data_IF_794327548378
#
_entry.id   IF_794327548378
#
_cell.length_a   1.000
_cell.length_b   1.000
_cell.length_c   1.000
_cell.angle_alpha   90.00
_cell.angle_beta   90.00
_cell.angle_gamma   90.00
#
_symmetry.space_group_name_H-M   'P 1'
#
loop_
_entity.id
_entity.type
_entity.pdbx_description
1 polymer ?
#
# COMPACT_ATOMS: atom_id res chain seq x y z
N UNK A 1 25.28 3.06 10.38
CA UNK A 1 25.07 2.86 11.38
C UNK A 1 23.82 2.38 12.40
N UNK A 2 24.04 0.71 12.93
CA UNK A 2 22.58 0.03 13.31
C UNK A 2 21.71 0.52 14.34
N UNK A 3 21.01 0.71 14.31
CA UNK A 3 20.00 1.70 15.45
C UNK A 3 20.26 0.86 16.77
N UNK A 4 20.75 1.68 17.90
CA UNK A 4 21.49 1.20 18.54
C UNK A 4 19.98 0.96 19.77
N UNK A 5 20.61 0.39 20.87
CA UNK A 5 19.43 -0.57 21.64
C UNK A 5 18.54 0.61 21.84
N UNK A 6 19.01 1.83 22.43
CA UNK A 6 18.03 2.89 22.83
C UNK A 6 16.88 3.44 22.41
N UNK A 7 17.08 3.12 20.73
CA UNK A 7 16.15 3.64 20.00
C UNK A 7 14.64 2.17 20.58
N UNK A 8 14.94 1.25 20.75
CA UNK A 8 13.65 0.29 20.70
C UNK A 8 13.22 0.81 22.72
N UNK A 9 14.20 1.22 23.72
CA UNK A 9 13.62 1.19 24.58
C UNK A 9 12.64 2.72 24.78
N UNK A 10 12.16 3.44 23.78
CA UNK A 10 11.33 4.54 23.64
C UNK A 10 10.20 4.54 22.96
N UNK A 11 9.66 3.58 22.16
CA UNK A 11 8.65 3.13 21.28
C UNK A 11 7.68 2.82 22.39
N UNK A 12 6.37 3.74 22.40
CA UNK A 12 5.29 3.08 22.76
C UNK A 12 5.25 1.54 22.31
N UNK A 13 4.48 1.25 23.44
CA UNK A 13 3.96 -0.32 23.62
C UNK A 13 2.95 -0.62 21.77
N UNK A 14 2.92 -1.67 21.82
CA UNK A 14 2.12 -2.48 20.52
C UNK A 14 2.58 -2.89 19.51
N UNK A 15 4.12 -2.79 19.23
CA UNK A 15 5.09 -3.12 18.35
C UNK A 15 5.60 -4.95 18.44
N UNK A 16 6.05 -5.30 17.51
CA UNK A 16 5.99 -6.50 17.63
C UNK A 16 7.34 -7.07 18.70
N UNK A 17 8.33 -6.16 18.87
CA UNK A 17 9.26 -6.13 20.40
C UNK A 17 9.08 -5.49 21.58
N UNK A 18 7.42 -4.79 21.97
CA UNK A 18 7.51 -4.52 23.09
C UNK A 18 6.10 -4.77 23.64
N UNK A 19 5.30 -5.85 23.44
CA UNK A 19 3.77 -5.86 23.40
C UNK A 19 3.19 -6.07 25.00
N UNK A 20 2.62 -6.08 25.41
CA UNK A 20 1.86 -6.45 26.69
C UNK A 20 1.23 -7.80 26.51
N UNK A 21 1.11 -8.47 27.41
CA UNK A 21 0.75 -9.55 26.95
C UNK A 21 -1.23 -9.53 27.03
N UNK A 22 -1.63 -8.66 27.44
CA UNK A 22 -2.71 -8.39 27.12
C UNK A 22 -2.84 -8.14 24.80
N UNK A 23 -2.21 -6.79 24.94
CA UNK A 23 -1.92 -7.16 23.15
C UNK A 23 -1.31 -8.52 22.21
N UNK A 24 -0.72 -9.19 22.91
CA UNK A 24 -0.28 -10.51 22.47
C UNK A 24 -1.76 -11.28 22.40
N UNK A 25 -2.90 -11.32 23.45
CA UNK A 25 -4.38 -12.35 23.61
C UNK A 25 -5.27 -11.29 22.02
N UNK A 26 -5.41 -10.13 22.06
CA UNK A 26 -5.40 -9.42 21.09
C UNK A 26 -5.25 -9.90 19.64
N UNK A 27 -4.15 -9.52 19.28
CA UNK A 27 -3.24 -10.20 18.35
C UNK A 27 -3.89 -11.76 18.10
N UNK A 28 -3.55 -12.82 18.65
CA UNK A 28 -4.47 -14.05 18.70
C UNK A 28 -5.46 -13.99 18.30
N UNK A 29 -6.68 -12.95 19.09
CA UNK A 29 -7.68 -13.17 18.62
C UNK A 29 -7.82 -12.62 17.29
N UNK A 30 -7.07 -11.93 16.79
CA UNK A 30 -7.31 -11.26 15.40
C UNK A 30 -6.74 -12.40 13.92
N UNK A 31 -5.94 -12.94 14.67
CA UNK A 31 -5.80 -14.37 13.68
C UNK A 31 -6.67 -15.74 13.67
N UNK A 32 -7.22 -15.70 15.15
CA UNK A 32 -8.33 -17.06 15.18
C UNK A 32 -9.61 -16.48 14.32
N UNK A 33 -9.52 -15.05 14.20
CA UNK A 33 -11.35 -14.68 13.26
C UNK A 33 -10.29 -14.64 11.76
N UNK A 34 -9.52 -14.29 11.42
CA UNK A 34 -8.60 -14.37 9.86
C UNK A 34 -8.80 -16.27 9.49
N UNK A 35 -8.79 -16.94 10.26
CA UNK A 35 -8.67 -18.57 10.30
C UNK A 35 -10.05 -19.05 10.10
N UNK A 36 -10.99 -18.49 11.10
CA UNK A 36 -12.36 -18.74 10.72
C UNK A 36 -12.48 -18.40 9.40
N UNK A 37 -12.66 -17.14 8.56
CA UNK A 37 -12.93 -16.86 7.47
C UNK A 37 -11.84 -17.86 5.98
N UNK A 38 -10.68 -17.81 6.68
CA UNK A 38 -9.32 -18.83 5.65
C UNK A 38 -10.67 -20.13 5.39
N UNK A 39 -11.08 -20.48 6.19
CA UNK A 39 -11.60 -22.03 6.26
C UNK A 39 -13.23 -21.73 5.75
N UNK A 40 -13.91 -20.45 5.09
CA UNK A 40 -15.13 -20.46 4.57
C UNK A 40 -15.31 -21.34 3.83
N UNK A 41 -15.93 -21.84 3.19
CA UNK A 41 -16.48 -22.14 1.76
C UNK A 41 -17.36 -21.17 1.01
N UNK A 42 -17.30 -20.43 -0.10
CA UNK A 42 -18.49 -19.89 -0.88
C UNK A 42 -19.52 -21.40 -0.99
N UNK A 43 -20.91 -20.69 -0.46
CA UNK A 43 -21.58 -21.73 -0.88
C UNK A 43 -22.09 -21.51 -2.16
N UNK A 44 -22.40 -22.41 -2.90
CA UNK A 44 -22.56 -22.23 -4.91
C UNK A 44 -24.32 -21.78 -4.28
N UNK A 45 -24.48 -20.66 -4.79
CA UNK A 45 -25.36 -20.05 -4.54
C UNK A 45 -26.64 -21.04 -6.23
N UNK A 46 -27.85 -21.71 -5.81
CA UNK A 46 -28.63 -22.39 -6.41
C UNK A 46 -28.51 -21.87 -7.74
N UNK A 47 -28.09 -22.17 -8.84
CA UNK A 47 -28.30 -21.34 -10.35
C UNK A 47 -29.65 -21.06 -10.53
N UNK A 48 -30.16 -19.88 -10.19
CA UNK A 48 -31.51 -19.04 -10.85
C UNK A 48 -31.81 -19.63 -12.12
N UNK A 49 -32.66 -20.72 -12.68
CA UNK A 49 -32.96 -20.71 -13.77
C UNK A 49 -33.26 -19.36 -14.76
N UNK A 50 -32.60 -18.83 -15.51
CA UNK A 50 -32.99 -17.99 -16.29
C UNK A 50 -34.67 -17.50 -16.92
N UNK A 51 -35.81 -17.04 -15.98
CA UNK A 51 -36.64 -17.29 -16.64
C UNK A 51 -37.09 -16.05 -17.97
N UNK A 52 -37.41 -16.00 -19.09
CA UNK A 52 -37.19 -15.51 -20.27
C UNK A 52 -38.62 -14.65 -20.05
N UNK A 53 -38.00 -13.21 -19.85
CA UNK A 53 -39.06 -12.29 -20.06
C UNK A 53 -38.96 -11.28 -21.02
N UNK A 54 -39.92 -11.61 -22.21
CA UNK A 54 -39.53 -10.22 -23.33
C UNK A 54 -39.48 -9.11 -22.94
N UNK A 55 -39.02 -8.32 -23.52
CA UNK A 55 -38.73 -6.88 -23.98
C UNK A 55 -39.68 -6.42 -24.52
N UNK A 56 -40.46 -5.35 -24.39
CA UNK A 56 -40.79 -4.66 -25.19
C UNK A 56 -40.12 -3.34 -24.70
N UNK A 57 -39.73 -2.61 -26.16
CA UNK A 57 -38.66 -1.14 -26.14
C UNK A 57 -39.18 -0.04 -25.75
N UNK A 58 -38.57 0.62 -24.59
CA UNK A 58 -38.38 2.23 -24.77
C UNK A 58 -36.81 2.80 -24.66
N UNK A 59 -36.88 3.53 -25.94
CA UNK A 59 -35.80 4.45 -25.94
C UNK A 59 -35.53 5.32 -25.32
N UNK A 60 -34.45 6.06 -24.47
CA UNK A 60 -33.61 7.39 -24.14
C UNK A 60 -32.45 7.08 -23.68
N UNK A 61 -31.95 7.94 -24.02
CA UNK A 61 -30.09 8.30 -23.83
C UNK A 61 -30.12 8.88 -22.62
N UNK A 62 -28.66 8.81 -22.07
CA UNK A 62 -27.44 9.39 -21.41
C UNK A 62 -26.99 8.32 -20.37
N UNK A 63 -25.68 8.50 -20.63
CA UNK A 63 -24.11 8.50 -19.84
C UNK A 63 -24.63 7.17 -18.73
N UNK A 64 -23.46 5.91 -19.31
CA UNK A 64 -23.43 5.55 -18.37
C UNK A 64 -21.52 5.30 -18.55
N UNK A 65 -20.84 5.79 -17.27
CA UNK A 65 -19.46 6.05 -17.08
C UNK A 65 -19.18 4.29 -16.77
N UNK A 66 -18.52 3.39 -18.16
CA UNK A 66 -18.74 1.88 -17.12
C UNK A 66 -17.11 2.06 -17.22
N UNK A 67 -16.99 0.98 -16.55
CA UNK A 67 -15.78 0.55 -15.85
C UNK A 67 -15.00 0.51 -16.51
N UNK A 68 -14.05 0.34 -17.03
CA UNK A 68 -12.53 0.82 -17.82
C UNK A 68 -11.79 -0.75 -17.46
N UNK A 69 -12.24 -1.81 -16.97
CA UNK A 69 -11.38 -3.05 -17.55
C UNK A 69 -12.07 -3.79 -17.96
N UNK A 70 -12.28 -3.91 -19.04
CA UNK A 70 -12.89 -4.57 -19.75
C UNK A 70 -12.59 -6.25 -20.49
N UNK A 71 -12.45 -7.11 -19.81
CA UNK A 71 -12.69 -8.51 -19.66
C UNK A 71 -14.39 -8.92 -19.48
N UNK A 72 -14.46 -10.05 -20.11
CA UNK A 72 -16.14 -10.64 -19.41
C UNK A 72 -15.35 -11.27 -18.24
N UNK A 73 -15.66 -10.25 -17.27
CA UNK A 73 -15.68 -10.88 -16.05
C UNK A 73 -15.98 -12.55 -15.90
N UNK A 74 -15.97 -13.56 -15.50
CA UNK A 74 -16.64 -14.13 -14.95
C UNK A 74 -17.41 -14.05 -13.92
N UNK A 75 -18.63 -15.13 -13.85
CA UNK A 75 -19.60 -14.40 -12.94
C UNK A 75 -19.15 -14.34 -11.49
N UNK A 76 -17.85 -15.18 -10.77
CA UNK A 76 -17.23 -14.52 -9.98
C UNK A 76 -16.72 -13.66 -9.64
N UNK A 77 -15.77 -13.59 -10.47
CA UNK A 77 -15.21 -11.83 -10.73
C UNK A 77 -15.89 -10.94 -10.60
N UNK A 78 -16.95 -10.92 -11.11
CA UNK A 78 -18.36 -9.90 -10.93
C UNK A 78 -18.82 -9.89 -9.66
N UNK A 79 -19.25 -10.76 -8.97
CA UNK A 79 -19.59 -10.97 -7.29
C UNK A 79 -18.40 -10.65 -6.33
N UNK A 80 -17.33 -10.52 -6.65
CA UNK A 80 -16.36 -10.32 -5.97
C UNK A 80 -16.06 -8.50 -5.67
N UNK A 81 -16.63 -8.07 -7.57
CA UNK A 81 -16.05 -6.69 -7.38
C UNK A 81 -17.00 -5.77 -6.51
N UNK A 82 -18.59 -6.83 -6.53
CA UNK A 82 -19.11 -6.01 -5.74
C UNK A 82 -19.13 -5.20 -4.75
N UNK A 83 -18.23 -5.52 -3.45
CA UNK A 83 -18.55 -5.67 -2.04
C UNK A 83 -17.50 -4.96 -1.47
N UNK A 84 -16.83 -3.96 -2.60
CA UNK A 84 -15.18 -3.36 -1.75
C UNK A 84 -15.93 -2.08 -2.15
N UNK A 85 -15.24 -1.33 -2.06
CA UNK A 85 -15.45 -0.11 -1.89
C UNK A 85 -16.10 0.91 -1.56
N UNK A 86 -16.46 1.12 -1.16
CA UNK A 86 -17.32 2.35 -0.92
C UNK A 86 -17.58 2.86 0.19
N UNK A 87 -16.74 3.03 1.09
CA UNK A 87 -16.98 3.71 2.31
C UNK A 87 -17.04 5.00 1.83
N UNK A 88 -17.10 5.66 0.54
CA UNK A 88 -17.41 6.56 0.13
C UNK A 88 -18.09 7.17 -1.15
N UNK A 89 -18.83 5.68 -1.45
CA UNK A 89 -19.61 6.03 -2.50
C UNK A 89 -20.31 7.20 -2.94
N UNK A 90 -20.01 8.14 -3.83
CA UNK A 90 -21.36 9.24 -4.16
C UNK A 90 -22.39 9.12 -4.19
N UNK A 91 -22.92 7.50 -4.64
CA UNK A 91 -24.16 7.59 -4.30
C UNK A 91 -25.23 7.22 -3.16
N UNK A 92 -24.37 7.27 -1.61
CA UNK A 92 -25.06 7.51 -0.21
C UNK A 92 -25.37 5.86 0.01
N UNK A 93 -25.08 4.84 -1.22
CA UNK A 93 -25.36 3.36 -0.93
C UNK A 93 -24.69 2.75 0.34
N UNK A 94 -25.42 2.20 1.71
CA UNK A 94 -24.28 1.83 3.13
C UNK A 94 -24.15 1.03 2.45
N UNK A 95 -22.44 0.16 2.31
CA UNK A 95 -22.32 -0.79 2.34
C UNK A 95 -22.53 -2.03 3.29
N UNK A 96 -22.83 -3.65 2.58
CA UNK A 96 -23.15 -3.90 3.35
C UNK A 96 -22.83 -4.42 4.51
N UNK A 97 -23.25 -4.90 5.67
CA UNK A 97 -22.66 -5.64 6.99
C UNK A 97 -21.13 -6.66 6.19
N UNK A 98 -19.94 -6.11 6.98
CA UNK A 98 -18.94 -7.49 7.04
C UNK A 98 -19.03 -8.87 6.89
N UNK A 99 -19.97 -8.98 7.55
CA UNK A 99 -20.47 -10.52 7.56
C UNK A 99 -20.95 -10.78 5.86
N UNK A 100 -22.03 -10.52 5.49
CA UNK A 100 -22.59 -10.60 4.11
C UNK A 100 -21.23 -10.23 3.06
N UNK A 101 -20.87 -9.14 3.43
CA UNK A 101 -19.64 -8.71 2.29
C UNK A 101 -18.35 -10.05 2.29
N UNK A 102 -18.39 -10.42 3.32
CA UNK A 102 -17.59 -12.05 3.56
C UNK A 102 -17.78 -13.17 2.68
N UNK A 103 -19.27 -13.30 2.59
CA UNK A 103 -20.06 -14.46 2.49
C UNK A 103 -19.92 -14.54 0.27
N UNK A 104 -19.09 -13.66 -0.18
CA UNK A 104 -19.03 -13.47 -1.32
C UNK A 104 -17.90 -13.18 -2.33
N UNK A 105 -17.19 -13.41 -1.00
CA UNK A 105 -14.87 -13.42 -1.39
C UNK A 105 -14.84 -15.05 -0.60
N UNK A 106 -14.53 -15.65 -1.48
CA UNK A 106 -13.76 -17.02 -0.75
C UNK A 106 -12.71 -16.97 0.19
N UNK A 107 -12.51 -17.31 1.20
CA UNK A 107 -12.18 -17.61 1.85
C UNK A 107 -10.62 -17.93 2.05
N UNK A 108 -10.18 -18.10 0.27
CA UNK A 108 -8.89 -18.61 -0.13
C UNK A 108 -8.17 -17.48 -0.92
N UNK A 109 -8.94 -16.74 -1.56
CA UNK A 109 -8.99 -14.96 -1.94
C UNK A 109 -8.39 -14.35 -0.99
N UNK A 110 -9.70 -13.98 -0.22
CA UNK A 110 -9.03 -13.42 1.11
C UNK A 110 -7.20 -13.46 1.49
N UNK A 111 -7.69 -15.17 1.83
CA UNK A 111 -6.32 -15.60 2.49
C UNK A 111 -4.70 -15.24 1.53
N UNK A 112 -4.83 -14.95 -0.34
CA UNK A 112 -4.01 -15.23 -0.65
C UNK A 112 -3.68 -13.55 -0.95
N UNK A 113 -5.17 -12.56 -0.49
CA UNK A 113 -4.43 -11.12 -0.32
C UNK A 113 -4.18 -10.82 0.64
N UNK A 114 -4.43 -11.57 1.52
CA UNK A 114 -3.70 -11.49 2.98
C UNK A 114 -2.26 -11.86 3.06
N UNK A 115 -1.71 -12.54 2.20
CA UNK A 115 -0.18 -12.81 2.48
C UNK A 115 0.66 -12.25 1.52
N UNK A 116 -0.54 -11.57 0.43
CA UNK A 116 0.17 -10.79 -0.60
C UNK A 116 0.04 -9.40 0.03
N UNK A 117 -0.38 -8.74 1.24
CA UNK A 117 -0.49 -7.78 1.83
C UNK A 117 0.55 -7.53 2.67
N UNK A 118 0.95 -9.08 3.45
CA UNK A 118 1.63 -9.37 4.54
C UNK A 118 3.29 -9.15 3.37
N UNK A 119 3.22 -9.50 2.72
CA UNK A 119 4.74 -9.48 1.62
C UNK A 119 5.94 -9.89 2.17
N UNK A 120 6.96 -9.08 2.44
CA UNK A 120 8.43 -9.18 2.60
C UNK A 120 7.95 -8.63 4.16
N UNK A 121 6.95 -8.41 4.84
CA UNK A 121 7.20 -7.71 6.30
C UNK A 121 6.89 -9.07 7.47
N UNK A 122 6.66 -8.67 8.26
CA UNK A 122 6.34 -10.12 9.60
C UNK A 122 5.14 -9.85 9.40
N UNK A 123 4.61 -11.46 9.72
CA UNK A 123 3.26 -11.49 9.50
C UNK A 123 2.31 -10.82 10.54
N UNK A 124 2.92 -10.96 11.98
CA UNK A 124 2.18 -9.87 12.77
C UNK A 124 2.25 -8.71 12.82
N UNK A 125 3.46 -8.40 12.36
CA UNK A 125 3.39 -6.55 12.29
C UNK A 125 2.20 -6.04 11.63
N UNK A 126 2.02 -6.50 10.46
CA UNK A 126 0.78 -6.26 9.63
C UNK A 126 -0.74 -6.74 10.43
N UNK A 127 -0.89 -7.45 11.01
CA UNK A 127 -2.08 -7.22 11.73
C UNK A 127 -2.32 -6.61 13.25
N UNK A 128 -1.06 -5.87 14.03
CA UNK A 128 -0.83 -5.31 14.91
C UNK A 128 -0.81 -3.82 14.28
N UNK A 129 -0.92 -3.53 12.72
CA UNK A 129 -1.01 -1.69 12.49
C UNK A 129 -2.58 -2.27 12.60
N UNK A 130 -3.25 -2.80 11.91
CA UNK A 130 -5.07 -2.82 12.26
C UNK A 130 -5.26 -2.67 13.80
N UNK A 131 -4.81 -3.42 14.68
CA UNK A 131 -5.07 -3.73 16.06
C UNK A 131 -4.80 -2.09 16.65
N UNK A 132 -4.03 -1.52 16.49
CA UNK A 132 -3.38 -0.12 16.48
C UNK A 132 -4.31 1.08 16.03
N UNK A 133 -4.48 1.15 15.07
CA UNK A 133 -5.48 1.98 14.26
C UNK A 133 -7.01 1.76 14.84
N UNK A 134 -7.30 0.84 15.42
CA UNK A 134 -8.59 0.27 16.09
C UNK A 134 -8.69 0.51 17.59
N UNK A 135 -7.44 0.73 18.06
CA UNK A 135 -7.50 1.51 19.26
C UNK A 135 -7.47 -0.64 20.45
N UNK A 136 -6.66 -1.61 19.51
CA UNK A 136 -6.96 -2.95 20.38
C UNK A 136 -8.68 -3.61 20.17
N UNK A 137 -9.47 -2.52 19.49
CA UNK A 137 -10.96 -3.38 19.55
C UNK A 137 -10.84 -4.55 18.14
N UNK A 138 -10.61 -5.93 18.55
CA UNK A 138 -10.54 -7.18 17.32
C UNK A 138 -11.34 -6.59 16.54
N UNK A 139 -12.74 -6.30 16.93
CA UNK A 139 -13.74 -6.73 16.01
C UNK A 139 -13.64 -5.43 14.72
N UNK A 140 -13.17 -4.39 15.20
CA UNK A 140 -12.92 -3.23 14.25
C UNK A 140 -11.88 -3.48 13.50
N UNK A 141 -10.84 -3.81 14.32
CA UNK A 141 -9.21 -4.11 13.23
C UNK A 141 -9.93 -5.40 12.20
N UNK A 142 -10.85 -6.13 12.98
CA UNK A 142 -10.98 -7.28 11.94
C UNK A 142 -11.77 -6.71 10.70
N UNK A 143 -12.66 -5.82 11.04
CA UNK A 143 -14.02 -5.21 10.03
C UNK A 143 -13.05 -4.59 9.08
N UNK A 144 -11.74 -3.46 9.50
CA UNK A 144 -10.68 -2.99 8.58
C UNK A 144 -10.16 -3.93 8.06
N UNK A 145 -9.19 -4.36 8.48
CA UNK A 145 -8.40 -5.35 8.12
C UNK A 145 -8.95 -6.17 6.82
N UNK A 146 -10.17 -6.86 6.95
CA UNK A 146 -11.09 -7.03 6.17
C UNK A 146 -11.18 -6.68 4.46
N UNK A 147 -11.92 -5.52 4.95
CA UNK A 147 -12.52 -4.33 4.10
C UNK A 147 -10.93 -3.71 3.31
N UNK A 148 -9.77 -3.91 3.72
CA UNK A 148 -8.12 -3.53 2.96
C UNK A 148 -8.26 -4.85 2.25
N UNK A 149 -8.17 -6.10 2.52
CA UNK A 149 -7.91 -7.18 1.96
C UNK A 149 -9.01 -6.66 0.69
N UNK A 150 -10.31 -6.85 0.67
CA UNK A 150 -11.51 -6.74 0.00
C UNK A 150 -10.74 -5.64 -1.16
N UNK A 151 -10.55 -4.60 -0.63
CA UNK A 151 -10.28 -3.36 -1.90
C UNK A 151 -8.70 -4.23 -2.46
N UNK A 152 -7.70 -5.07 -1.93
CA UNK A 152 -6.66 -5.14 -2.84
C UNK A 152 -7.23 -5.74 -3.73
N UNK A 153 -8.47 -6.81 -3.38
CA UNK A 153 -8.81 -7.56 -4.51
C UNK A 153 -9.44 -6.49 -5.94
N UNK A 154 -9.84 -6.23 -5.35
CA UNK A 154 -11.08 -5.11 -6.14
C UNK A 154 -9.71 -3.79 -7.10
N UNK A 155 -8.87 -3.32 -6.48
CA UNK A 155 -7.79 -2.66 -7.30
C UNK A 155 -7.02 -2.90 -7.45
N UNK A 156 -6.71 -4.63 -7.54
CA UNK A 156 -6.09 -5.71 -8.44
C UNK A 156 -4.29 -4.82 -8.09
N UNK A 157 -4.30 -4.69 -6.66
CA UNK A 157 -3.11 -4.52 -6.10
C UNK A 157 -1.67 -5.27 -6.28
N UNK A 158 -2.14 -6.58 -6.19
CA UNK A 158 -0.94 -7.46 -7.03
C UNK A 158 -0.62 -7.45 -8.07
N UNK A 159 -2.19 -7.74 -8.98
CA UNK A 159 -1.44 -7.64 -10.63
C UNK A 159 -0.88 -6.14 -10.78
N UNK A 160 -1.12 -5.09 -9.99
CA UNK A 160 -0.31 -3.96 -10.23
C UNK A 160 1.34 -4.16 -9.90
N UNK A 161 1.71 -4.64 -8.99
CA UNK A 161 2.68 -4.73 -8.40
C UNK A 161 3.21 -5.97 -9.27
N UNK A 162 2.82 -7.08 -10.07
CA UNK A 162 3.29 -8.05 -10.84
C UNK A 162 3.53 -7.43 -12.37
N UNK A 163 2.98 -6.44 -12.54
CA UNK A 163 3.16 -6.46 -14.56
C UNK A 163 4.02 -4.89 -14.36
N UNK A 164 4.14 -4.35 -12.92
CA UNK A 164 4.94 -2.78 -12.87
C UNK A 164 4.58 -1.84 -13.89
N UNK A 165 5.70 -1.04 -13.87
CA UNK A 165 5.72 -0.06 -15.32
C UNK A 165 5.42 -0.56 -16.53
N UNK A 166 5.92 -1.96 -17.15
CA UNK A 166 5.60 -1.60 -18.51
C UNK A 166 4.35 -2.40 -18.48
N UNK A 167 3.99 -3.48 -18.10
CA UNK A 167 3.26 -4.50 -18.06
C UNK A 167 1.61 -3.40 -17.91
N UNK A 168 1.55 -2.84 -16.89
CA UNK A 168 0.54 -1.36 -16.79
C UNK A 168 0.61 -0.57 -17.94
N UNK A 169 1.53 -0.18 -18.26
CA UNK A 169 1.80 0.28 -19.87
C UNK A 169 1.30 0.13 -21.21
N UNK A 170 1.10 -1.26 -21.14
CA UNK A 170 0.90 -1.97 -22.10
C UNK A 170 -0.77 -2.56 -21.97
N UNK A 171 -1.10 -2.61 -21.08
CA UNK A 171 -2.54 -2.59 -20.42
C UNK A 171 -3.50 -1.54 -20.53
N UNK A 172 -3.01 -0.14 -20.16
CA UNK A 172 -3.45 0.47 -20.29
C UNK A 172 -3.57 1.43 -21.76
N UNK A 173 -2.81 1.19 -22.61
CA UNK A 173 -2.87 1.25 -24.30
C UNK A 173 -4.11 0.45 -24.72
N UNK A 174 -3.99 -0.37 -24.49
CA UNK A 174 -5.30 -1.62 -24.86
C UNK A 174 -6.59 -0.69 -24.36
N UNK A 175 -6.57 -0.54 -23.08
CA UNK A 175 -8.07 0.15 -22.82
C UNK A 175 -8.28 1.30 -23.20
N UNK A 176 -7.40 2.52 -23.34
CA UNK A 176 -7.51 3.63 -23.86
C UNK A 176 -6.39 4.05 -24.68
N UNK A 177 -6.65 4.62 -25.81
CA UNK A 177 -5.41 4.88 -26.64
C UNK A 177 -4.74 5.90 -26.14
N UNK A 178 -3.35 5.89 -25.92
CA UNK A 178 -2.88 7.10 -25.49
C UNK A 178 -2.63 7.16 -23.90
N UNK A 179 -3.08 6.35 -23.63
CA UNK A 179 -3.20 6.19 -22.14
C UNK A 179 -1.39 5.75 -21.48
N UNK A 180 -0.74 4.96 -22.38
CA UNK A 180 0.51 4.57 -22.16
C UNK A 180 1.24 6.01 -21.63
N UNK A 181 1.17 6.70 -22.62
CA UNK A 181 2.24 8.26 -22.32
C UNK A 181 1.99 8.73 -21.31
N UNK A 182 0.14 9.24 -20.91
CA UNK A 182 -0.11 9.56 -19.50
C UNK A 182 0.36 8.70 -18.42
N UNK A 183 0.78 7.62 -18.69
CA UNK A 183 1.29 6.56 -17.34
C UNK A 183 2.34 6.84 -17.10
N UNK A 184 3.58 6.83 -18.34
CA UNK A 184 4.69 7.60 -18.23
C UNK A 184 4.88 8.14 -18.04
N UNK A 185 4.15 9.59 -18.12
CA UNK A 185 4.54 10.90 -17.71
C UNK A 185 4.56 11.16 -16.11
N UNK A 186 3.81 10.20 -15.23
CA UNK A 186 3.85 10.42 -14.15
C UNK A 186 5.59 10.02 -13.35
N UNK A 187 5.94 8.93 -14.22
CA UNK A 187 7.12 8.84 -13.62
C UNK A 187 8.43 9.75 -14.26
N UNK A 188 8.23 10.62 -15.46
CA UNK A 188 8.80 11.01 -16.24
C UNK A 188 9.41 12.69 -15.29
N UNK A 189 8.01 12.65 -15.31
CA UNK A 189 7.94 14.17 -14.68
C UNK A 189 8.46 14.40 -13.47
N UNK A 190 8.84 13.07 -12.82
CA UNK A 190 9.53 13.67 -11.16
C UNK A 190 8.63 14.35 -10.50
N UNK A 191 7.10 13.87 -10.69
CA UNK A 191 6.25 14.78 -9.40
C UNK A 191 6.07 14.22 -8.76
N UNK A 192 6.88 12.76 -8.57
CA UNK A 192 6.50 11.79 -7.11
C UNK A 192 7.75 10.85 -7.11
N UNK A 193 8.41 11.09 -6.05
CA UNK A 193 9.35 9.81 -6.53
C UNK A 193 10.06 9.72 -4.42
N UNK A 194 10.77 8.26 -4.42
CA UNK A 194 11.42 7.85 -3.39
C UNK A 194 12.27 8.51 -2.80
N UNK A 195 13.08 8.97 -1.67
CA UNK A 195 14.31 9.57 -1.52
C UNK A 195 14.62 8.49 0.06
N UNK A 196 15.72 9.54 0.45
CA UNK A 196 16.76 9.06 1.34
C UNK A 196 15.34 9.09 2.61
N UNK A 197 16.06 8.39 3.88
CA UNK A 197 15.71 8.98 4.97
C UNK A 197 15.39 10.05 6.12
N UNK A 198 14.09 10.20 6.20
CA UNK A 198 14.15 11.39 7.35
C UNK A 198 14.84 11.28 9.22
N UNK A 199 15.07 12.48 10.02
CA UNK A 199 15.78 11.62 10.88
C UNK A 199 15.50 10.73 12.04
N UNK A 200 13.90 10.33 11.69
CA UNK A 200 13.38 9.25 12.24
C UNK A 200 13.45 7.49 11.10
N UNK A 201 14.63 7.88 10.43
CA UNK A 201 14.72 6.67 9.62
C UNK A 201 13.39 6.09 8.63
N UNK A 202 12.56 7.16 8.52
CA UNK A 202 11.71 6.77 7.68
C UNK A 202 11.93 7.12 6.23
N UNK A 203 11.67 6.47 5.16
CA UNK A 203 12.22 6.96 3.82
C UNK A 203 10.91 7.75 3.53
N UNK A 204 11.58 8.68 2.56
CA UNK A 204 10.75 9.96 2.59
C UNK A 204 10.07 9.45 0.67
N UNK A 205 8.68 9.91 0.72
CA UNK A 205 8.11 10.09 -0.82
C UNK A 205 8.12 11.99 -0.82
N UNK A 206 9.19 12.71 -1.61
CA UNK A 206 8.54 13.52 -2.39
C UNK A 206 7.47 13.88 -3.27
N UNK A 207 6.65 14.29 -3.21
CA UNK A 207 5.68 14.82 -4.02
C UNK A 207 5.69 16.59 -4.23
N UNK A 208 6.01 16.62 -5.53
CA UNK A 208 6.32 18.18 -6.58
C UNK A 208 4.55 18.78 -6.95
N UNK A 209 3.56 19.31 -5.70
CA UNK A 209 2.49 19.24 -6.77
C UNK A 209 2.43 20.61 -7.61
N UNK A 210 2.82 21.23 -7.62
CA UNK A 210 2.88 21.79 -9.46
C UNK A 210 2.66 21.35 -10.37
N UNK A 211 3.67 20.09 -10.75
CA UNK A 211 3.86 19.20 -11.48
C UNK A 211 2.46 18.30 -11.78
N UNK A 212 1.74 18.41 -10.62
CA UNK A 212 0.49 17.53 -10.94
C UNK A 212 -0.81 18.41 -11.87
N UNK A 213 -1.50 17.97 -13.05
CA UNK A 213 -2.48 18.54 -13.43
C UNK A 213 -3.97 17.47 -13.49
N UNK A 214 -4.49 17.91 -12.87
CA UNK A 214 -5.79 16.80 -12.92
C UNK A 214 -6.42 16.62 -14.12
N UNK A 215 -6.64 17.38 -14.93
CA UNK A 215 -7.04 17.42 -16.96
C UNK A 215 -6.08 16.23 -17.26
N UNK A 216 -4.61 15.88 -17.19
CA UNK A 216 -3.95 15.31 -17.81
C UNK A 216 -3.67 13.55 -18.15
N UNK A 217 -4.02 13.47 -16.69
CA UNK A 217 -4.64 11.79 -16.68
C UNK A 217 -5.58 11.43 -16.60
N UNK A 218 -6.16 10.38 -16.51
CA UNK A 218 -7.68 9.75 -15.95
C UNK A 218 -7.18 9.44 -14.51
N UNK A 219 -7.67 9.28 -13.19
CA UNK A 219 -7.75 9.13 -11.99
C UNK A 219 -7.59 7.53 -11.38
N UNK A 220 -7.63 6.91 -12.40
CA UNK A 220 -7.16 5.27 -12.68
C UNK A 220 -5.94 5.04 -12.74
N UNK A 221 -5.09 5.89 -14.06
CA UNK A 221 -3.64 6.50 -13.90
C UNK A 221 -3.57 6.51 -12.57
N UNK A 222 -3.58 7.96 -11.99
CA UNK A 222 -3.67 8.22 -10.26
C UNK A 222 -3.10 6.64 -9.52
N UNK A 223 -4.99 6.28 -9.30
CA UNK A 223 -4.83 5.30 -8.37
C UNK A 223 -2.93 4.27 -8.51
N UNK A 224 -3.30 3.64 -9.79
CA UNK A 224 -2.48 2.82 -10.05
C UNK A 224 -0.98 3.06 -9.97
N UNK A 225 -0.56 4.41 -10.57
CA UNK A 225 0.30 5.38 -10.20
C UNK A 225 1.11 4.81 -8.56
N UNK A 226 -0.16 5.29 -7.91
CA UNK A 226 -0.16 5.38 -6.31
C UNK A 226 0.28 3.85 -5.38
N UNK A 227 -0.71 3.49 -6.04
CA UNK A 227 -0.53 1.22 -5.09
C UNK A 227 0.90 1.44 -5.95
N UNK A 228 1.36 1.35 -7.22
CA UNK A 228 2.58 1.08 -7.14
C UNK A 228 3.84 1.59 -6.70
N UNK A 229 3.85 3.37 -6.44
CA UNK A 229 4.55 3.90 -5.65
C UNK A 229 4.58 3.23 -4.14
N UNK A 230 3.30 2.83 -3.39
CA UNK A 230 3.40 2.76 -2.32
C UNK A 230 3.85 1.34 -1.87
N UNK A 231 3.77 0.40 -2.86
CA UNK A 231 3.94 -1.09 -2.87
C UNK A 231 5.26 -1.46 -2.94
N UNK A 232 6.34 -0.75 -3.79
CA UNK A 232 7.83 -0.30 -3.81
C UNK A 232 8.08 0.17 -2.81
N UNK A 233 7.51 1.43 -2.38
CA UNK A 233 8.08 1.90 -0.96
C UNK A 233 7.92 1.26 0.55
N UNK A 234 7.26 0.20 0.44
CA UNK A 234 7.45 -1.03 1.25
C UNK A 234 8.40 -1.91 1.61
N UNK A 235 8.88 -1.79 0.30
CA UNK A 235 11.05 -2.27 0.58
C UNK A 235 11.24 -1.68 1.13
N UNK A 236 11.35 -0.35 1.52
CA UNK A 236 12.29 1.12 2.07
C UNK A 236 12.01 0.83 3.73
N UNK A 237 10.80 -0.01 3.96
CA UNK A 237 10.42 0.11 5.15
C UNK A 237 11.13 -1.24 5.68
N UNK A 238 11.42 -1.30 6.93
CA UNK A 238 12.02 -2.20 7.64
C UNK A 238 12.23 -1.68 9.55
N UNK A 239 11.68 -2.99 10.00
CA UNK A 239 11.94 -3.27 11.36
C UNK A 239 13.13 -2.44 12.10
N UNK A 240 13.42 -1.43 12.93
CA UNK A 240 12.15 -0.90 13.97
C UNK A 240 11.04 -0.08 13.63
N UNK A 241 11.42 0.72 12.39
CA UNK A 241 10.91 2.03 11.50
C UNK A 241 9.78 0.92 10.73
N UNK A 242 8.27 1.05 10.62
CA UNK A 242 7.32 0.61 10.34
C UNK A 242 6.36 1.64 9.34
N UNK A 243 6.92 3.26 8.93
CA UNK A 243 6.35 4.19 8.93
C UNK A 243 6.96 4.97 7.62
N UNK A 244 6.55 5.75 6.93
CA UNK A 244 6.94 6.83 6.18
C UNK A 244 6.94 8.06 6.34
N UNK A 245 7.88 9.01 5.64
CA UNK A 245 7.61 10.37 5.46
C UNK A 245 7.00 10.74 4.30
N UNK A 246 6.23 11.38 4.25
CA UNK A 246 5.39 12.55 3.14
C UNK A 246 6.13 13.52 3.29
N UNK A 247 6.28 14.34 1.89
CA UNK A 247 6.68 15.99 1.41
C UNK A 247 6.11 16.13 0.51
N UNK A 248 4.82 16.84 0.49
CA UNK A 248 4.02 17.92 -0.21
C UNK A 248 4.90 19.30 -1.28
N UNK A 249 5.37 19.30 -1.49
CA UNK A 249 6.40 20.56 -2.06
C UNK A 249 5.39 21.32 -2.53
N UNK A 250 4.63 22.50 -2.12
CA UNK A 250 3.69 23.16 -2.61
C UNK A 250 3.65 24.77 -3.30
N UNK A 251 5.54 24.63 -3.37
CA UNK A 251 5.81 25.75 -4.19
C UNK A 251 5.80 25.90 -5.60
N UNK A 252 4.98 27.15 -5.70
CA UNK A 252 4.42 27.40 -7.01
C UNK A 252 3.12 26.64 -7.27
N UNK A 253 1.91 26.06 -6.12
CA UNK A 253 1.03 25.74 -6.17
C UNK A 253 0.07 26.77 -6.89
N UNK A 254 -0.88 25.81 -8.15
CA UNK A 254 -2.08 26.86 -8.01
C UNK A 254 -3.34 26.13 -8.38
N UNK A 255 -4.81 26.48 -8.09
CA UNK A 255 -6.01 25.83 -8.31
C UNK A 255 -6.01 24.48 -9.20
N UNK A 256 -5.64 25.01 -10.40
CA UNK A 256 -5.34 23.76 -11.65
C UNK A 256 -4.32 22.76 -11.13
N UNK A 257 -3.62 22.97 -9.82
CA UNK A 257 -3.18 21.48 -9.54
C UNK A 257 -3.88 20.48 -8.54
N UNK A 258 -5.41 20.97 -7.82
CA UNK A 258 -5.70 20.71 -7.18
C UNK A 258 -6.99 19.60 -7.34
N UNK A 259 -6.63 18.39 -7.26
CA UNK A 259 -7.43 17.23 -7.79
C UNK A 259 -8.09 16.92 -6.75
N UNK A 260 -9.13 16.80 -6.68
CA UNK A 260 -10.18 16.69 -4.89
C UNK A 260 -10.13 15.43 -4.82
N UNK A 261 -10.35 14.37 -5.59
CA UNK A 261 -10.94 13.23 -6.39
C UNK A 261 -9.58 12.08 -5.95
N UNK A 262 -8.76 12.62 -5.97
CA UNK A 262 -7.35 12.09 -5.66
C UNK A 262 -6.80 12.19 -4.41
N UNK A 263 -7.04 13.49 -3.70
CA UNK A 263 -6.71 13.60 -2.61
C UNK A 263 -7.49 12.79 -1.54
N UNK A 264 -9.05 12.59 -1.82
CA UNK A 264 -9.82 11.66 -0.83
C UNK A 264 -8.95 10.25 -1.24
N UNK A 265 -8.95 9.28 -2.49
CA UNK A 265 -8.57 8.12 -2.24
C UNK A 265 -7.04 8.55 -1.46
N UNK A 266 -6.35 9.11 -2.11
CA UNK A 266 -4.83 8.90 -0.65
C UNK A 266 -4.92 9.08 0.61
N UNK A 267 -6.28 9.49 1.02
CA UNK A 267 -6.47 9.99 2.54
C UNK A 267 -6.80 8.70 2.82
N UNK A 268 -7.88 8.03 2.10
CA UNK A 268 -8.62 6.55 2.70
C UNK A 268 -7.18 5.77 2.32
N UNK A 269 -6.27 6.03 1.58
CA UNK A 269 -5.28 5.00 1.39
C UNK A 269 -4.74 4.72 2.68
N UNK A 270 -3.85 6.32 3.30
CA UNK A 270 -3.92 5.63 4.79
C UNK A 270 -4.44 5.95 5.52
N UNK A 271 -6.10 5.80 5.76
CA UNK A 271 -6.62 5.84 7.08
C UNK A 271 -7.27 4.15 7.16
N UNK A 272 -7.65 3.94 5.75
CA UNK A 272 -8.45 2.15 6.06
C UNK A 272 -7.48 1.23 5.35
N UNK A 273 -6.49 1.45 4.31
CA UNK A 273 -6.40 0.23 3.43
C UNK A 273 -4.48 0.12 3.89
N UNK A 274 -4.04 1.28 3.89
CA UNK A 274 -2.23 1.27 4.87
C UNK A 274 -2.38 1.94 6.14
N UNK A 275 -2.91 1.41 6.98
CA UNK A 275 -3.18 2.13 8.22
C UNK A 275 -1.70 1.89 9.27
N UNK A 276 -1.30 2.59 10.37
CA UNK A 276 -0.21 3.23 10.94
C UNK A 276 0.86 2.99 9.72
N UNK A 277 0.51 3.39 8.44
CA UNK A 277 2.04 3.52 7.62
C UNK A 277 2.78 5.04 7.66
N UNK A 278 1.91 5.93 7.81
CA UNK A 278 2.18 7.55 7.99
C UNK A 278 2.86 7.95 9.12
N UNK A 279 4.25 8.50 9.11
CA UNK A 279 4.69 8.97 10.21
C UNK A 279 4.63 10.15 10.49
N UNK A 280 5.23 10.96 9.17
CA UNK A 280 5.10 12.58 9.06
C UNK A 280 4.58 12.98 7.72
N UNK A 281 3.68 13.96 7.36
CA UNK A 281 3.66 14.52 6.51
C UNK A 281 3.90 16.17 7.02
N UNK A 282 4.72 16.50 5.72
CA UNK A 282 4.96 18.09 5.61
C UNK A 282 4.74 18.63 4.56
N UNK A 283 3.72 19.26 4.63
CA UNK A 283 3.41 20.55 3.42
C UNK A 283 4.08 21.94 3.45
N UNK A 284 5.02 21.53 2.60
CA UNK A 284 6.16 22.57 2.41
C UNK A 284 5.93 23.62 1.22
N UNK A 285 5.89 24.83 2.23
CA UNK A 285 5.71 26.47 1.34
C UNK A 285 4.49 26.30 0.63
N UNK A 286 3.11 26.26 1.49
CA UNK A 286 2.14 26.39 0.97
C UNK A 286 2.11 27.78 0.72
N UNK A 287 1.63 28.34 -0.45
CA UNK A 287 0.82 29.42 -0.74
C UNK A 287 -0.43 30.23 0.27
N UNK A 288 -0.61 31.13 0.45
CA UNK A 288 -2.12 31.44 1.35
C UNK A 288 -3.52 31.41 0.22
N UNK A 289 -2.95 31.25 -1.07
CA UNK A 289 -3.97 30.48 -1.79
C UNK A 289 -4.53 29.08 -1.07
N UNK A 290 -3.80 28.46 -0.71
CA UNK A 290 -3.69 26.87 -0.12
C UNK A 290 -4.56 26.62 1.50
N UNK A 291 -4.69 27.90 1.90
CA UNK A 291 -5.15 28.16 3.01
C UNK A 291 -6.79 27.57 2.69
N UNK A 292 -7.49 28.04 1.62
CA UNK A 292 -8.89 27.78 1.21
C UNK A 292 -9.19 26.16 1.06
N UNK A 293 -7.56 25.59 0.34
CA UNK A 293 -8.11 24.38 0.32
C UNK A 293 -7.88 23.55 1.40
N UNK A 294 -7.21 24.11 2.54
CA UNK A 294 -6.82 23.34 3.44
C UNK A 294 -8.46 23.36 4.26
N UNK A 295 -8.92 24.25 4.84
CA UNK A 295 -9.99 24.31 5.34
C UNK A 295 -11.46 23.38 4.68
N UNK A 296 -10.99 22.52 3.58
CA UNK A 296 -11.93 21.51 3.16
C UNK A 296 -11.31 20.54 3.43
N UNK A 297 -10.28 20.44 3.54
CA UNK A 297 -9.09 18.76 3.41
C UNK A 297 -9.11 18.18 5.04
N UNK A 298 -9.37 19.36 5.78
CA UNK A 298 -8.20 18.99 6.92
C UNK A 298 -9.81 18.47 7.53
N UNK A 299 -10.79 18.43 7.24
CA UNK A 299 -12.35 17.66 8.07
C UNK A 299 -12.46 16.25 7.74
N UNK A 300 -11.99 15.95 6.42
CA UNK A 300 -11.91 15.33 5.99
C UNK A 300 -10.89 13.53 6.34
N UNK A 301 -10.35 14.45 7.45
CA UNK A 301 -8.76 13.59 8.19
C UNK A 301 -8.97 13.52 9.25
N UNK A 302 -8.93 11.83 9.77
CA UNK A 302 -9.18 11.09 11.10
C UNK A 302 -8.27 11.64 11.70
N UNK A 303 -8.50 12.30 13.18
CA UNK A 303 -7.23 12.90 14.17
C UNK A 303 -6.10 12.81 14.05
N UNK A 304 -6.13 11.24 14.09
CA UNK A 304 -4.70 10.66 14.13
C UNK A 304 -3.86 10.76 12.80
N UNK A 305 -4.23 10.99 12.03
CA UNK A 305 -3.56 11.17 10.69
C UNK A 305 -3.10 12.67 10.49
N UNK A 306 -3.83 13.96 10.83
CA UNK A 306 -3.98 14.84 11.03
C UNK A 306 -2.99 15.65 12.19
N UNK A 307 -2.65 14.48 13.27
CA UNK A 307 -2.08 15.23 14.04
C UNK A 307 -0.19 14.92 13.23
N UNK A 308 -0.17 14.09 12.50
CA UNK A 308 1.00 13.82 11.72
C UNK A 308 1.69 14.64 10.66
N UNK A 309 0.58 15.56 10.21
CA UNK A 309 0.67 16.65 9.28
C UNK A 309 1.30 18.08 10.21
N UNK A 310 2.22 18.58 9.08
CA UNK A 310 3.16 19.42 9.54
C UNK A 310 3.31 20.87 8.45
N UNK A 311 2.98 21.91 8.89
CA UNK A 311 3.76 22.74 7.81
C UNK A 311 5.00 23.23 8.20
N UNK A 312 5.51 23.68 7.22
CA UNK A 312 7.31 24.30 6.97
C UNK A 312 7.13 25.39 5.65
N UNK A 313 7.82 26.51 5.92
CA UNK A 313 7.96 27.95 5.27
C UNK A 313 8.82 27.84 4.28
N UNK A 314 9.87 27.17 4.55
CA UNK A 314 11.69 27.24 4.07
C UNK A 314 12.35 26.14 4.02
N UNK A 315 13.08 25.87 3.70
CA UNK A 315 14.12 24.61 3.34
C UNK A 315 14.42 24.47 4.54
N UNK A 316 15.21 25.58 5.38
CA UNK A 316 15.93 25.34 6.68
C UNK A 316 15.34 24.31 7.76
N UNK A 317 13.78 25.16 7.42
CA UNK A 317 12.57 24.05 8.27
C UNK A 317 12.70 22.78 8.25
N UNK A 318 13.17 22.55 6.77
CA UNK A 318 12.88 20.85 6.51
C UNK A 318 14.15 19.85 6.88
N UNK A 319 15.15 21.15 7.90
CA UNK A 319 16.15 20.28 8.09
C UNK A 319 16.18 19.97 9.74
N UNK A 320 14.81 20.17 9.92
CA UNK A 320 14.36 19.88 11.57
C UNK A 320 13.71 18.16 11.46
N UNK A 321 13.18 18.22 10.30
CA UNK A 321 12.73 16.25 9.93
C UNK A 321 14.01 15.54 8.95
N UNK A 322 14.37 16.35 8.37
CA UNK A 322 15.37 15.66 7.25
C UNK A 322 16.85 16.19 7.16
N UNK A 323 17.51 15.13 7.20
CA UNK A 323 19.44 15.91 7.01
C UNK A 323 19.32 15.87 5.14
N UNK A 324 20.27 16.93 5.07
CA UNK A 324 20.76 18.09 4.13
C UNK A 324 21.29 17.02 3.08
N UNK A 325 21.90 15.75 3.30
CA UNK A 325 22.39 14.58 2.54
C UNK A 325 20.87 13.88 2.03
N UNK A 326 20.06 14.24 2.50
CA UNK A 326 18.58 12.90 2.04
C UNK A 326 18.27 13.93 1.39
N UNK A 327 18.00 15.51 1.66
CA UNK A 327 16.94 16.33 0.89
C UNK A 327 17.20 16.32 -0.56
N UNK A 328 16.57 16.38 -1.87
CA UNK A 328 16.90 16.87 -3.09
C UNK A 328 17.48 18.01 -3.23
N UNK A 329 17.86 18.36 -4.38
CA UNK A 329 18.34 19.39 -4.84
C UNK A 329 17.53 20.55 -4.79
N UNK A 330 16.40 20.34 -5.47
CA UNK A 330 15.12 20.99 -5.60
C UNK A 330 14.57 21.75 -4.16
N UNK A 331 15.03 21.20 -2.77
CA UNK A 331 14.80 21.47 -1.69
C UNK A 331 15.93 21.73 -1.32
N UNK A 332 17.23 22.44 -1.69
CA UNK A 332 18.45 22.80 -1.49
C UNK A 332 18.78 21.90 -0.81
N UNK A 333 18.51 20.66 -0.99
CA UNK A 333 19.73 19.82 -0.12
C UNK A 333 20.86 19.01 -1.00
N UNK A 334 21.40 17.94 -0.71
CA UNK A 334 22.52 17.20 -1.54
C UNK A 334 22.43 16.07 -1.94
N UNK A 335 21.38 15.29 -1.80
CA UNK A 335 21.12 14.38 -2.23
C UNK A 335 21.03 14.55 -4.02
N UNK A 336 21.36 13.39 -4.28
CA UNK A 336 21.54 13.50 -5.95
C UNK A 336 20.16 12.57 -6.12
N UNK A 337 19.07 12.99 -6.61
CA UNK A 337 17.84 12.47 -6.98
C UNK A 337 18.43 11.44 -8.32
N UNK A 338 18.27 10.27 -8.42
CA UNK A 338 18.70 9.84 -9.66
C UNK A 338 17.60 10.27 -11.04
N UNK A 339 18.31 11.65 -11.41
CA UNK A 339 17.45 12.28 -12.01
C UNK A 339 16.49 12.22 -13.49
N UNK A 340 16.74 10.71 -13.50
CA UNK A 340 15.75 10.64 -15.06
C UNK A 340 15.84 9.41 -15.06
N UNK A 341 14.06 9.38 -15.32
CA UNK A 341 13.52 8.19 -15.19
C UNK A 341 14.01 7.00 -16.33
N UNK A 342 14.45 6.19 -15.84
CA UNK A 342 15.09 4.57 -16.69
C UNK A 342 13.84 4.01 -16.70
N UNK A 343 13.39 4.39 -18.54
CA UNK A 343 12.30 3.40 -18.87
C UNK A 343 12.24 1.89 -18.44
N UNK A 344 11.20 0.81 -18.47
CA UNK A 344 11.71 -0.45 -18.15
C UNK A 344 11.84 -1.23 -19.81
N UNK A 345 12.95 -1.84 -19.55
CA UNK A 345 12.67 -2.95 -20.89
C UNK A 345 11.45 -3.57 -21.31
N UNK A 346 10.91 -3.80 -22.55
CA UNK A 346 9.85 -4.49 -23.29
C UNK A 346 9.10 -5.64 -22.55
N UNK A 347 9.85 -6.40 -22.25
CA UNK A 347 9.92 -7.73 -21.46
C UNK A 347 9.89 -8.00 -20.16
N UNK A 348 9.47 -7.04 -18.90
CA UNK A 348 9.80 -6.84 -18.14
C UNK A 348 8.22 -7.64 -17.43
N UNK A 349 7.73 -7.93 -17.65
CA UNK A 349 6.54 -8.79 -16.94
C UNK A 349 6.78 -9.80 -16.00
N UNK A 350 6.07 -10.09 -14.99
CA UNK A 350 6.58 -11.20 -14.18
C UNK A 350 5.25 -12.43 -14.60
N UNK A 351 5.54 -13.31 -15.16
CA UNK A 351 4.96 -14.68 -14.78
C UNK A 351 4.37 -15.08 -14.06
N UNK A 352 2.60 -14.96 -14.47
CA UNK A 352 1.60 -15.16 -13.14
C UNK A 352 1.36 -17.13 -13.13
N UNK A 353 1.73 -17.49 -13.96
CA UNK A 353 2.02 -18.99 -13.84
C UNK A 353 3.05 -19.71 -12.99
N UNK A 354 3.75 -19.20 -12.58
CA UNK A 354 5.42 -19.41 -12.03
C UNK A 354 4.69 -19.83 -10.38
N UNK A 355 5.08 -21.27 -10.12
CA UNK A 355 4.89 -21.44 -8.76
C UNK A 355 6.52 -21.61 -7.84
N UNK A 356 5.78 -21.27 -6.59
CA UNK A 356 7.00 -21.47 -5.62
C UNK A 356 6.42 -22.28 -4.19
N UNK A 357 6.96 -23.65 -4.71
CA UNK A 357 6.68 -24.86 -3.59
C UNK A 357 7.35 -24.66 -2.56
N UNK A 358 8.93 -24.32 -2.24
CA UNK A 358 9.52 -24.12 -1.32
C UNK A 358 9.12 -22.88 -0.60
N UNK A 359 8.69 -21.92 -1.01
CA UNK A 359 7.68 -20.86 -0.27
C UNK A 359 6.85 -21.04 0.26
N UNK A 360 5.69 -21.68 -0.57
CA UNK A 360 4.47 -22.63 -0.11
C UNK A 360 4.88 -23.48 0.77
N UNK A 361 5.27 -23.68 1.17
CA UNK A 361 5.39 -24.77 2.55
C UNK A 361 5.92 -24.12 3.99
N UNK A 362 7.01 -22.94 3.48
CA UNK A 362 7.21 -22.24 4.65
C UNK A 362 6.14 -21.27 5.18
N UNK A 363 5.02 -21.14 3.95
CA UNK A 363 4.04 -20.04 4.40
C UNK A 363 3.61 -21.36 5.37
N UNK A 364 2.42 -22.34 4.74
CA UNK A 364 1.79 -22.93 5.41
C UNK A 364 2.62 -23.49 7.11
N UNK A 365 3.29 -23.81 6.56
CA UNK A 365 4.09 -23.65 8.18
C UNK A 365 4.35 -23.13 9.00
N UNK A 366 4.21 -21.23 8.67
CA UNK A 366 4.34 -20.39 9.85
C UNK A 366 2.72 -20.43 9.52
N UNK A 367 1.94 -20.67 9.06
CA UNK A 367 0.25 -20.49 9.38
C UNK A 367 -0.14 -21.53 10.12
N UNK A 368 0.24 -22.99 10.35
CA UNK A 368 0.05 -24.19 10.92
C UNK A 368 0.10 -23.96 12.45
N UNK A 369 1.59 -23.21 12.51
CA UNK A 369 2.12 -22.95 13.58
C UNK A 369 1.42 -21.94 14.60
N UNK A 370 1.06 -20.63 14.11
CA UNK A 370 0.04 -19.56 13.84
C UNK A 370 -1.73 -19.98 14.75
N UNK A 371 -1.97 -20.94 13.53
CA UNK A 371 -3.16 -21.60 14.04
C UNK A 371 -2.88 -22.26 15.51
N UNK A 372 -2.13 -23.20 15.96
CA UNK A 372 -1.21 -23.61 16.97
C UNK A 372 -1.77 -22.88 18.40
N UNK A 373 -0.78 -21.36 18.15
CA UNK A 373 0.20 -20.96 18.71
C UNK A 373 -1.43 -19.41 19.23
N UNK A 374 -2.29 -19.46 18.33
CA UNK A 374 -3.58 -18.75 18.49
C UNK A 374 -4.80 -19.37 19.34
N UNK A 375 -4.73 -20.67 19.10
CA UNK A 375 -5.90 -21.65 19.90
C UNK A 375 -4.99 -22.28 21.34
N UNK A 376 -3.86 -21.40 21.50
CA UNK A 376 -3.16 -21.94 22.75
C UNK A 376 -3.29 -20.93 23.68
N UNK A 377 -4.01 -20.75 25.31
CA UNK A 377 -4.04 -20.05 26.21
C UNK A 377 -2.52 -19.96 27.11
N UNK A 378 -2.46 -18.52 27.18
CA UNK A 378 -0.66 -18.39 27.51
C UNK A 378 0.36 -19.17 27.14
N UNK A 379 0.32 -19.11 25.54
CA UNK A 379 1.56 -19.74 24.86
C UNK A 379 2.07 -18.11 24.47
N UNK A 380 3.79 -18.45 24.76
CA UNK A 380 4.23 -16.79 24.62
C UNK A 380 3.98 -16.74 23.10
N UNK A 381 5.27 -15.03 22.83
CA UNK A 381 5.74 -14.66 21.77
C UNK A 381 6.97 -15.26 21.52
N UNK A 382 7.38 -15.57 22.15
CA UNK A 382 8.66 -16.18 22.06
C UNK A 382 8.77 -17.13 20.86
N UNK A 383 9.69 -16.73 19.91
CA UNK A 383 10.03 -17.38 18.87
C UNK A 383 9.31 -17.23 17.39
N UNK A 384 8.57 -16.51 17.74
CA UNK A 384 7.39 -16.15 16.53
C UNK A 384 8.44 -15.07 15.22
N UNK A 385 9.47 -14.30 16.01
CA UNK A 385 10.05 -13.79 15.13
C UNK A 385 11.45 -14.47 14.68
N UNK A 386 11.75 -15.95 15.06
CA UNK A 386 12.32 -16.44 14.06
C UNK A 386 11.61 -16.52 12.91
N UNK A 387 10.50 -17.35 12.88
CA UNK A 387 9.69 -17.99 12.08
C UNK A 387 9.19 -16.72 10.92
N UNK A 388 9.28 -15.46 11.62
CA UNK A 388 9.22 -14.42 10.58
C UNK A 388 9.97 -14.57 9.88
N UNK A 389 11.37 -14.22 10.29
CA UNK A 389 12.64 -14.21 9.61
C UNK A 389 12.87 -15.21 8.80
N UNK A 390 12.07 -16.81 8.77
CA UNK A 390 12.28 -17.60 8.19
C UNK A 390 11.31 -17.59 6.77
N UNK A 391 10.34 -17.05 7.08
CA UNK A 391 9.01 -16.45 6.17
C UNK A 391 9.40 -15.56 5.32
N UNK A 392 10.52 -14.39 5.62
CA UNK A 392 10.93 -13.41 4.72
C UNK A 392 12.10 -13.61 3.75
N UNK A 393 12.95 -14.25 4.49
CA UNK A 393 13.88 -15.13 3.80
C UNK A 393 13.65 -15.73 2.61
N UNK A 394 12.50 -16.52 2.72
CA UNK A 394 11.70 -17.48 1.86
C UNK A 394 11.48 -16.32 0.95
N UNK A 395 10.49 -15.55 1.23
CA UNK A 395 9.90 -14.63 0.30
C UNK A 395 10.75 -13.57 -0.34
N UNK A 396 11.66 -13.40 0.20
CA UNK A 396 12.67 -12.31 -0.63
C UNK A 396 13.55 -13.47 -2.00
N UNK A 397 13.37 -14.52 -1.87
CA UNK A 397 14.07 -15.76 -2.81
C UNK A 397 12.84 -15.28 -3.88
N UNK A 398 12.02 -15.01 -3.64
CA UNK A 398 11.03 -14.80 -4.96
C UNK A 398 10.46 -14.15 -5.35
N UNK A 399 11.02 -12.11 -4.87
CA UNK A 399 10.31 -11.20 -5.01
C UNK A 399 10.52 -10.87 -6.19
N UNK A 400 11.75 -11.10 -7.20
CA UNK A 400 11.86 -11.01 -8.31
C UNK A 400 10.89 -11.14 -9.44
N UNK A 401 10.31 -12.55 -8.64
CA UNK A 401 9.20 -13.41 -9.33
C UNK A 401 7.76 -13.35 -9.06
N UNK A 402 7.96 -12.48 -8.14
CA UNK A 402 6.60 -11.87 -7.92
C UNK A 402 6.16 -10.32 -8.55
N UNK A 403 7.25 -9.45 -8.12
CA UNK A 403 6.98 -7.81 -8.29
C UNK A 403 7.96 -7.76 -9.58
N UNK A 404 7.54 -6.91 -10.65
CA UNK A 404 8.03 -6.42 -11.96
C UNK A 404 8.97 -5.09 -11.22
N UNK A 405 10.54 -5.18 -11.73
CA UNK A 405 11.20 -4.38 -11.54
C UNK A 405 10.68 -2.82 -11.63
N UNK A 406 10.76 -2.21 -10.54
CA UNK A 406 10.83 -0.55 -11.16
C UNK A 406 11.58 0.63 -11.52
N UNK A 407 11.14 1.81 -11.27
CA UNK A 407 12.47 2.43 -11.95
C UNK A 407 13.35 2.43 -10.51
N UNK A 408 13.54 2.23 -9.02
CA UNK A 408 14.29 2.87 -8.27
C UNK A 408 15.06 0.83 -8.47
N UNK A 409 14.42 -0.24 -8.64
CA UNK A 409 15.15 -1.81 -9.20
C UNK A 409 16.18 -1.02 -10.23
N UNK A 410 15.90 -0.55 -11.06
CA UNK A 410 16.85 -0.57 -12.19
C UNK A 410 18.33 0.65 -12.64
N UNK A 411 17.88 1.91 -11.04
CA UNK A 411 18.36 2.68 -10.61
C UNK A 411 19.47 2.38 -9.25
N UNK A 412 18.81 1.24 -9.27
CA UNK A 412 20.10 0.32 -7.82
C UNK A 412 19.62 1.21 -6.61
N UNK A 413 18.70 1.77 -6.29
CA UNK A 413 17.78 2.13 -5.00
C UNK A 413 17.60 0.94 -4.34
N UNK A 414 16.60 0.17 -5.00
CA UNK A 414 16.36 -1.26 -4.52
C UNK A 414 17.04 -2.13 -5.09
N UNK A 415 17.52 -3.46 -4.45
CA UNK A 415 18.46 -4.37 -4.91
C UNK A 415 17.67 -5.60 -3.79
N UNK A 416 17.09 -7.21 -4.26
CA UNK A 416 16.57 -8.33 -4.42
C UNK A 416 17.69 -8.84 -5.10
N UNK A 417 18.79 -9.19 -4.22
CA UNK A 417 19.01 -10.49 -5.34
C UNK A 417 19.95 -11.36 -4.00
N UNK A 418 20.01 -12.83 -4.36
CA UNK A 418 20.46 -14.08 -3.77
C UNK A 418 19.21 -13.83 -2.52
N UNK A 419 17.87 -13.61 -2.37
CA UNK A 419 17.42 -13.55 -1.30
C UNK A 419 17.97 -12.33 0.24
N UNK A 420 18.84 -11.38 -0.66
CA UNK A 420 18.87 -10.39 0.01
C UNK A 420 17.96 -8.80 -0.53
N UNK A 421 17.51 -8.19 0.81
CA UNK A 421 17.05 -6.47 0.18
C UNK A 421 17.89 -5.78 0.76
N UNK A 422 18.61 -5.10 -0.36
CA UNK A 422 19.60 -3.85 0.02
C UNK A 422 19.28 -2.89 -0.48
N UNK A 423 19.58 -1.82 0.25
CA UNK A 423 18.77 -0.16 -0.50
C UNK A 423 19.51 0.94 -0.37
N UNK A 424 19.97 1.35 -1.51
CA UNK A 424 21.27 2.49 -1.91
C UNK A 424 20.27 4.04 -2.20
N UNK A 425 20.15 4.62 -1.22
CA UNK A 425 18.83 6.06 -1.28
C UNK A 425 20.40 6.76 -2.18
N UNK A 426 21.39 6.80 -2.79
CA UNK A 426 22.30 7.43 -3.73
C UNK A 426 22.18 8.88 -3.06
N UNK A 427 22.50 8.75 -1.66
CA UNK A 427 22.91 10.12 -0.94
C UNK A 427 24.17 10.55 -1.47
N UNK A 428 24.62 11.47 -0.56
CA UNK A 428 25.98 11.68 -0.62
C UNK A 428 27.45 11.11 0.07
N UNK A 429 26.55 10.27 0.81
CA UNK A 429 27.08 9.21 1.97
C UNK A 429 27.49 7.34 1.04
N UNK A 430 26.36 7.24 0.22
CA UNK A 430 26.35 6.17 -0.85
C UNK A 430 26.62 4.68 0.01
N UNK A 431 25.65 4.96 1.52
CA UNK A 431 25.42 3.88 1.93
C UNK A 431 24.27 2.97 1.55
N UNK A 432 24.79 1.71 1.71
CA UNK A 432 23.93 0.48 1.18
C UNK A 432 23.46 -0.12 2.12
N UNK A 433 22.58 -0.12 2.82
CA UNK A 433 21.61 -0.34 4.08
C UNK A 433 20.65 -2.19 3.56
N UNK A 434 21.63 -2.90 4.60
CA UNK A 434 21.04 -4.61 4.38
C UNK A 434 19.79 -4.18 5.50
N UNK A 435 18.49 -4.34 4.97
CA UNK A 435 17.27 -5.05 5.37
C UNK A 435 16.81 -6.61 5.27
N UNK A 436 17.67 -7.62 4.77
CA UNK A 436 17.19 -8.89 4.73
C UNK A 436 16.66 -9.66 6.07
N UNK A 437 17.20 -9.41 7.48
CA UNK A 437 16.82 -9.78 8.55
C UNK A 437 16.42 -8.78 9.28
N UNK A 438 15.71 -7.75 8.79
CA UNK A 438 14.86 -6.67 9.73
C UNK A 438 13.38 -6.94 9.86
N UNK A 439 12.78 -7.90 10.64
CA UNK A 439 11.70 -8.20 10.61
C UNK A 439 10.81 -7.98 12.05
#
# INVERSE_FOLDING_TARGET
MPATTEAVADQPTGYIQNLTPEQVVKLKQLWGKLFEIYDQKVEDSPASTPTSRSRQGSTDSKSSFGSFFGKKKTKIERDQVFLTSTYNDATGTTPPPVEEAIKLVSGSHLKDACWSAIGVDNPDALLLRFLRARKWDVDAAFTMLSSALRWRLEERVDEIVRLGEAGLRDELERMDPGAAKKWLDQFESGKSFLGGPDQGGRPVCYINVKLHNKDAQSLEIMKCFTILTMETGRLLVAQPVETTCLVFNMAEFTLANMDFDFIKFLITCFEAYYPESLGVCLIHRAPWVFSAVWSMIQPLLDPVVASKIHFTKSDEELLNYIDKENLPEILSGTAHQSGKFVAPPVESVVDAAKDFPAFAAIKDKYEAATREWASSPGASIEGRNQMALEYRLARLKIENDVRAPTHYHRVGMVKVEDGHLRINYQNATSVEEDLTERV
#
